data_IF_086137731902
#
_entry.id   IF_086137731902
#
_cell.length_a   1.000
_cell.length_b   1.000
_cell.length_c   1.000
_cell.angle_alpha   90.00
_cell.angle_beta   90.00
_cell.angle_gamma   90.00
#
_symmetry.space_group_name_H-M   'P 1'
#
loop_
_entity.id
_entity.type
_entity.pdbx_description
1 polymer ?
#
# COMPACT_ATOMS: atom_id res chain seq x y z
N UNK A 1 24.92 -12.98 -2.79
CA UNK A 1 26.02 -11.58 -3.82
C UNK A 1 25.27 -10.81 -4.81
N UNK A 2 24.62 -11.81 -5.74
CA UNK A 2 23.77 -11.36 -6.95
C UNK A 2 22.56 -10.98 -6.36
N UNK A 3 22.02 -11.05 -5.27
CA UNK A 3 20.69 -10.36 -4.42
C UNK A 3 21.36 -9.30 -3.72
N UNK A 4 22.08 -8.62 -3.12
CA UNK A 4 22.70 -7.59 -2.46
C UNK A 4 23.13 -6.85 -3.68
N UNK A 5 23.41 -7.09 -4.60
CA UNK A 5 23.62 -5.95 -5.66
C UNK A 5 22.57 -5.53 -6.69
N UNK A 6 21.58 -6.31 -6.48
CA UNK A 6 20.11 -6.20 -6.89
C UNK A 6 19.41 -5.03 -6.09
N UNK A 7 19.47 -5.66 -5.17
CA UNK A 7 19.41 -4.81 -3.57
C UNK A 7 19.51 -3.54 -3.72
N UNK A 8 20.73 -2.50 -3.60
CA UNK A 8 21.66 -1.83 -3.82
C UNK A 8 21.11 -1.00 -5.36
N UNK A 9 20.75 -2.03 -6.32
CA UNK A 9 20.53 -1.15 -7.56
C UNK A 9 18.98 -0.43 -7.69
N UNK A 10 18.33 -1.47 -6.85
CA UNK A 10 16.81 -0.92 -6.20
C UNK A 10 16.95 0.23 -5.73
N UNK A 11 17.86 0.64 -4.79
CA UNK A 11 18.11 1.58 -3.75
C UNK A 11 18.53 2.38 -4.21
N UNK A 12 19.56 2.51 -5.41
CA UNK A 12 19.91 3.64 -6.15
C UNK A 12 19.09 4.17 -6.92
N UNK A 13 17.97 3.37 -7.46
CA UNK A 13 16.92 4.13 -8.28
C UNK A 13 15.96 5.47 -7.70
N UNK A 14 16.12 4.77 -6.00
CA UNK A 14 15.18 5.70 -4.98
C UNK A 14 16.51 7.10 -4.80
N UNK A 15 17.21 6.75 -4.52
CA UNK A 15 17.92 8.35 -4.48
C UNK A 15 17.93 9.39 -5.50
N UNK A 16 17.67 8.96 -6.80
CA UNK A 16 17.58 9.79 -7.80
C UNK A 16 15.98 10.33 -7.94
N UNK A 17 15.10 9.59 -7.11
CA UNK A 17 14.01 10.27 -7.15
C UNK A 17 13.30 11.36 -6.40
N UNK A 18 14.56 12.49 -5.29
CA UNK A 18 14.33 13.46 -5.20
C UNK A 18 14.80 14.78 -6.01
N UNK A 19 14.88 14.09 -6.64
CA UNK A 19 14.74 15.47 -7.90
C UNK A 19 13.48 15.62 -7.92
N UNK A 20 12.76 17.23 -8.07
CA UNK A 20 11.95 17.99 -8.06
C UNK A 20 11.22 18.09 -9.21
N UNK A 21 11.05 16.75 -10.03
CA UNK A 21 10.47 16.55 -11.02
C UNK A 21 9.87 14.75 -11.02
N UNK A 22 9.73 14.74 -9.54
CA UNK A 22 8.75 13.46 -9.05
C UNK A 22 7.57 13.26 -9.89
N UNK A 23 6.78 12.14 -10.60
CA UNK A 23 6.15 12.17 -11.35
C UNK A 23 4.91 11.69 -9.93
N UNK A 24 4.31 13.14 -10.07
CA UNK A 24 3.21 12.98 -9.05
C UNK A 24 1.61 12.78 -9.61
N UNK A 25 0.88 11.82 -8.77
CA UNK A 25 -0.66 11.78 -9.23
C UNK A 25 -1.53 12.95 -8.85
N UNK A 26 -2.22 13.56 -10.15
CA UNK A 26 -3.15 14.50 -9.07
C UNK A 26 -4.23 14.09 -8.68
N UNK A 27 -4.52 13.69 -7.23
CA UNK A 27 -5.94 12.98 -7.08
C UNK A 27 -7.27 14.01 -7.73
N UNK A 28 -7.44 15.46 -7.90
CA UNK A 28 -8.38 15.41 -8.53
C UNK A 28 -8.59 15.12 -10.05
N UNK A 29 -7.70 14.30 -10.76
CA UNK A 29 -7.81 13.58 -11.78
C UNK A 29 -8.74 12.20 -11.58
N UNK A 30 -8.79 11.66 -10.60
CA UNK A 30 -9.11 10.48 -10.21
C UNK A 30 -10.62 10.72 -9.98
N UNK A 31 -11.45 9.96 -11.04
CA UNK A 31 -12.71 9.40 -10.48
C UNK A 31 -13.34 9.20 -9.49
N UNK A 32 -14.19 9.13 -9.00
CA UNK A 32 -14.98 8.63 -7.57
C UNK A 32 -14.55 7.14 -7.65
N UNK A 33 -15.01 6.48 -8.62
CA UNK A 33 -14.46 5.27 -9.12
C UNK A 33 -13.77 4.58 -8.43
N UNK A 34 -12.46 5.20 -8.42
CA UNK A 34 -11.62 4.33 -7.96
C UNK A 34 -11.33 4.24 -6.10
N UNK A 35 -12.18 4.52 -5.01
CA UNK A 35 -12.71 4.25 -4.33
C UNK A 35 -13.51 2.96 -3.94
N UNK A 36 -13.86 2.34 -5.04
CA UNK A 36 -14.77 1.19 -4.78
C UNK A 36 -13.58 -0.15 -3.87
N UNK A 37 -12.23 -0.12 -4.57
CA UNK A 37 -11.25 -1.69 -3.82
C UNK A 37 -11.26 -1.36 -2.57
N UNK A 38 -11.15 0.16 -2.17
CA UNK A 38 -11.09 0.57 -0.89
C UNK A 38 -12.47 -0.10 -0.13
N UNK A 39 -13.21 0.66 -0.48
CA UNK A 39 -14.71 0.14 0.35
C UNK A 39 -14.93 -1.23 0.40
N UNK A 40 -14.33 -2.00 -0.47
CA UNK A 40 -14.72 -2.97 -0.53
C UNK A 40 -13.66 -4.15 0.46
N UNK A 41 -12.49 -3.88 0.51
CA UNK A 41 -11.48 -4.43 1.54
C UNK A 41 -12.15 -3.57 3.02
N UNK A 42 -12.73 -2.27 3.25
CA UNK A 42 -13.30 -2.42 4.45
C UNK A 42 -14.28 -3.18 4.78
N UNK A 43 -15.73 -2.94 3.67
CA UNK A 43 -16.72 -3.86 3.59
C UNK A 43 -16.34 -5.22 4.17
N UNK A 44 -15.06 -5.80 3.70
CA UNK A 44 -14.87 -7.34 3.96
C UNK A 44 -14.33 -7.24 5.35
N UNK A 45 -13.27 -6.51 6.09
CA UNK A 45 -13.09 -6.79 7.20
C UNK A 45 -13.90 -6.55 8.61
N UNK A 46 -15.54 -5.52 7.91
CA UNK A 46 -16.37 -5.49 8.74
C UNK A 46 -17.45 -6.55 8.45
N UNK A 47 -17.68 -7.78 7.79
CA UNK A 47 -18.49 -8.14 7.64
C UNK A 47 -18.28 -9.38 7.26
N UNK A 48 -17.31 -10.02 7.17
CA UNK A 48 -16.33 -11.28 7.59
C UNK A 48 -16.53 -12.10 8.15
N UNK A 49 -15.72 -11.26 9.36
CA UNK A 49 -15.68 -12.00 10.89
C UNK A 49 -16.69 -11.84 11.15
N UNK A 50 -17.95 -11.79 10.74
CA UNK A 50 -19.33 -11.29 11.97
C UNK A 50 -19.47 -12.53 11.27
N UNK A 51 -19.79 -12.60 9.75
CA UNK A 51 -20.73 -14.09 9.04
C UNK A 51 -20.14 -15.37 8.87
N UNK A 52 -18.41 -15.11 8.65
CA UNK A 52 -17.92 -16.44 8.92
C UNK A 52 -16.47 -16.16 9.20
N UNK A 53 -16.20 -15.98 10.59
CA UNK A 53 -15.42 -15.92 11.34
C UNK A 53 -13.81 -16.83 11.30
N UNK A 54 -14.30 -17.86 10.81
CA UNK A 54 -13.05 -19.48 10.39
C UNK A 54 -12.70 -19.33 9.01
N UNK A 55 -13.55 -18.52 7.93
CA UNK A 55 -13.31 -18.41 6.75
C UNK A 55 -12.43 -17.37 6.52
N UNK A 56 -12.53 -15.88 7.18
CA UNK A 56 -11.69 -14.92 7.46
C UNK A 56 -10.56 -15.11 7.67
N UNK A 57 -10.51 -15.75 8.75
CA UNK A 57 -9.27 -15.98 9.69
C UNK A 57 -8.15 -16.97 8.79
N UNK A 58 -8.29 -17.83 7.95
CA UNK A 58 -7.78 -18.36 6.87
C UNK A 58 -7.49 -17.80 5.43
N UNK A 59 -8.25 -16.64 5.01
CA UNK A 59 -8.47 -16.21 4.10
C UNK A 59 -8.36 -14.53 3.66
N UNK A 60 -8.18 -14.53 5.11
CA UNK A 60 -7.92 -12.37 5.40
C UNK A 60 -6.75 -11.83 4.29
N UNK A 61 -5.40 -12.19 3.92
CA UNK A 61 -4.46 -12.24 3.41
C UNK A 61 -4.63 -12.11 2.01
N UNK A 62 -5.98 -13.54 1.45
CA UNK A 62 -6.18 -13.37 0.17
C UNK A 62 -7.10 -12.70 -0.49
N UNK A 63 -7.91 -12.65 0.61
CA UNK A 63 -9.04 -11.25 0.41
C UNK A 63 -8.56 -9.83 -0.03
N UNK A 64 -7.75 -9.66 1.10
CA UNK A 64 -6.53 -8.28 0.98
C UNK A 64 -5.61 -8.01 -0.61
N UNK A 65 -5.50 -9.04 -0.59
CA UNK A 65 -4.66 -9.53 -2.04
C UNK A 65 -5.06 -9.51 -3.23
N UNK A 66 -6.44 -9.68 -2.98
CA UNK A 66 -7.53 -9.78 -4.33
C UNK A 66 -8.00 -8.06 -4.30
N UNK A 67 -7.97 -7.45 -3.51
CA UNK A 67 -8.73 -6.06 -3.02
C UNK A 67 -7.35 -5.22 -4.13
N UNK A 68 -6.25 -5.35 -3.59
CA UNK A 68 -5.14 -4.69 -3.58
C UNK A 68 -4.77 -4.90 -5.02
N UNK A 69 -4.63 -6.03 -5.80
CA UNK A 69 -4.80 -6.55 -7.43
C UNK A 69 -5.47 -5.62 -8.02
N UNK A 70 -7.12 -5.60 -7.23
CA UNK A 70 -7.93 -4.97 -8.42
C UNK A 70 -7.93 -3.58 -8.33
N UNK A 71 -7.17 -3.09 -7.75
CA UNK A 71 -6.85 -1.44 -7.53
C UNK A 71 -5.44 -0.92 -8.40
N UNK A 72 -4.53 -2.28 -7.66
CA UNK A 72 -2.78 -1.91 -8.47
C UNK A 72 -3.27 -1.93 -9.96
N UNK A 73 -3.67 -3.40 -10.18
CA UNK A 73 -4.01 -3.62 -11.62
C UNK A 73 -4.00 -2.09 -12.68
N UNK A 74 -5.79 -2.07 -12.33
CA UNK A 74 -6.21 -1.51 -13.51
C UNK A 74 -5.31 -0.14 -13.55
N UNK A 75 -4.77 0.98 -12.25
CA UNK A 75 -4.02 1.71 -12.10
C UNK A 75 -2.47 1.75 -12.94
N UNK A 76 -2.56 0.57 -12.81
CA UNK A 76 -0.85 0.00 -13.78
C UNK A 76 -1.18 0.53 -14.95
N UNK A 77 -2.03 -0.06 -15.59
CA UNK A 77 -2.90 -0.05 -16.99
C UNK A 77 -3.19 1.60 -17.31
N UNK A 78 -3.88 2.26 -16.77
CA UNK A 78 -4.03 3.36 -17.04
C UNK A 78 -3.35 4.68 -16.54
N UNK A 79 -2.64 4.62 -15.20
CA UNK A 79 -1.42 5.97 -15.26
C UNK A 79 -0.23 5.29 -15.42
N UNK A 80 0.30 4.08 -15.49
CA UNK A 80 1.50 3.52 -16.11
C UNK A 80 2.44 2.99 -14.79
N UNK A 81 3.76 1.98 -15.14
CA UNK A 81 4.10 1.36 -14.43
C UNK A 81 4.87 2.38 -13.23
N UNK A 82 5.81 3.53 -13.25
CA UNK A 82 6.35 4.25 -13.14
C UNK A 82 6.11 5.31 -11.90
N UNK A 83 4.47 5.87 -12.13
CA UNK A 83 4.24 6.72 -11.64
C UNK A 83 3.14 5.51 -10.62
N UNK A 84 2.56 4.55 -10.94
CA UNK A 84 1.96 3.60 -10.05
C UNK A 84 3.19 2.77 -8.43
N UNK A 85 4.16 2.83 -9.45
CA UNK A 85 5.46 2.22 -8.61
C UNK A 85 5.94 3.29 -7.26
N UNK A 86 6.23 5.03 -7.96
CA UNK A 86 6.60 5.70 -7.00
C UNK A 86 5.15 6.30 -6.60
N UNK A 87 4.21 6.17 -6.78
CA UNK A 87 3.17 6.32 -5.35
C UNK A 87 2.64 5.11 -4.37
N UNK A 88 3.03 4.05 -4.55
CA UNK A 88 2.55 2.64 -3.77
C UNK A 88 4.14 2.75 -3.18
N UNK A 89 5.30 3.09 -3.34
CA UNK A 89 6.38 2.45 -2.70
C UNK A 89 6.61 4.39 -1.67
N UNK A 90 6.05 5.48 -2.49
CA UNK A 90 5.49 6.89 -1.75
C UNK A 90 4.95 6.49 -0.02
N UNK A 91 3.83 5.68 -0.68
CA UNK A 91 2.97 5.64 0.80
C UNK A 91 3.28 4.67 1.28
N UNK A 92 4.05 3.37 1.06
CA UNK A 92 4.36 2.56 1.78
C UNK A 92 5.17 3.11 2.55
N UNK A 93 6.66 3.30 1.87
CA UNK A 93 7.62 3.74 3.00
C UNK A 93 7.29 5.19 3.51
N UNK A 94 6.91 6.43 3.31
CA UNK A 94 6.90 7.39 3.70
C UNK A 94 5.85 7.77 4.65
N UNK A 95 4.78 7.08 4.48
CA UNK A 95 3.54 7.07 5.61
C UNK A 95 2.96 6.22 6.23
N UNK A 96 3.20 4.89 5.44
CA UNK A 96 2.96 3.48 6.54
C UNK A 96 3.84 3.16 7.37
N UNK A 97 5.06 3.45 6.78
CA UNK A 97 6.24 2.80 7.89
C UNK A 97 6.53 3.85 9.11
N UNK A 98 6.66 5.09 8.75
CA UNK A 98 6.24 5.92 9.94
C UNK A 98 4.83 6.05 11.03
N UNK A 99 3.90 5.92 10.28
CA UNK A 99 2.78 5.40 11.04
C UNK A 99 2.64 4.33 11.95
N UNK A 100 3.88 3.16 11.36
CA UNK A 100 3.73 1.88 12.13
C UNK A 100 4.53 2.11 13.23
N UNK A 101 6.07 3.21 12.94
CA UNK A 101 6.67 3.31 13.94
C UNK A 101 6.52 4.34 14.81
N UNK A 102 5.15 5.39 15.32
CA UNK A 102 4.46 6.05 15.74
C UNK A 102 3.39 4.81 16.69
N UNK A 103 2.92 3.99 16.27
CA UNK A 103 1.80 3.42 16.25
C UNK A 103 3.15 2.17 17.89
N UNK A 104 4.02 1.99 17.74
CA UNK A 104 5.07 0.74 18.27
C UNK A 104 5.72 2.08 18.98
N UNK A 105 6.27 3.43 19.20
CA UNK A 105 6.41 4.10 20.12
C UNK A 105 5.30 4.22 20.69
N UNK A 106 3.89 4.59 20.45
CA UNK A 106 3.08 5.03 21.34
C UNK A 106 2.91 4.04 22.07
N UNK A 107 2.60 2.49 21.94
CA UNK A 107 2.47 1.05 23.14
C UNK A 107 3.54 0.94 23.80
N UNK A 108 4.92 1.18 23.76
CA UNK A 108 5.81 1.67 24.55
C UNK A 108 5.77 2.63 25.27
N UNK A 109 5.48 3.72 25.18
CA UNK A 109 5.31 4.78 26.02
C UNK A 109 3.82 4.98 26.87
N UNK A 110 3.02 4.02 26.77
CA UNK A 110 1.40 3.65 27.21
C UNK A 110 1.90 2.57 28.19
N UNK A 111 3.24 1.96 27.90
CA UNK A 111 3.36 0.79 28.60
C UNK A 111 2.75 -0.29 28.40
N UNK A 112 2.32 -0.74 26.83
CA UNK A 112 1.70 -1.82 26.93
C UNK A 112 0.63 -2.36 26.25
N UNK A 113 -0.49 -1.30 26.36
CA UNK A 113 -1.74 -1.59 26.57
C UNK A 113 -2.31 -1.55 25.16
#
# INVERSE_FOLDING_TARGET
MKKIILFAFLLSGFLFAAEGNAPHLNGADLSIFWVFPFAGILLSIAIFPLVAPDFWHHNFGKISAFWAILLIVPFLLKVGFTITLYELLHVGLLEYIPFIILLLALFTISGGV
#
